data_IF_442774549618
#
_entry.id   IF_442774549618
#
_cell.length_a   1.000
_cell.length_b   1.000
_cell.length_c   1.000
_cell.angle_alpha   90.00
_cell.angle_beta   90.00
_cell.angle_gamma   90.00
#
_symmetry.space_group_name_H-M   'P 1'
#
loop_
_entity.id
_entity.type
_entity.pdbx_description
1 polymer ?
#
# COMPACT_ATOMS: atom_id res chain seq x y z
N UNK A 1 -49.48 -22.05 -2.24
CA UNK A 1 -49.09 -21.05 -3.06
C UNK A 1 -48.24 -20.13 -2.10
N UNK A 2 -47.38 -19.81 -2.21
CA UNK A 2 -46.98 -18.50 -0.98
C UNK A 2 -46.90 -17.38 -1.74
N UNK A 3 -47.99 -16.56 -1.24
CA UNK A 3 -48.15 -15.27 -1.87
C UNK A 3 -46.92 -14.32 -1.32
N UNK A 4 -46.09 -13.94 -1.47
CA UNK A 4 -44.98 -12.53 -1.39
C UNK A 4 -45.59 -11.53 -1.95
N UNK A 5 -45.62 -10.77 -0.92
CA UNK A 5 -45.99 -9.05 -0.78
C UNK A 5 -45.21 -8.43 -1.96
N UNK A 6 -45.55 -7.80 -2.93
CA UNK A 6 -45.34 -6.97 -4.12
C UNK A 6 -43.91 -6.06 -3.38
N UNK A 7 -44.23 -5.25 -2.70
CA UNK A 7 -43.07 -4.22 -1.75
C UNK A 7 -42.09 -4.96 -1.50
N UNK A 8 -42.12 -5.94 -1.00
CA UNK A 8 -41.06 -6.65 -1.02
C UNK A 8 -39.92 -7.10 -1.88
N UNK A 9 -40.39 -7.90 -3.27
CA UNK A 9 -39.95 -7.92 -4.02
C UNK A 9 -39.23 -6.54 -4.60
N UNK A 10 -39.91 -5.52 -4.73
CA UNK A 10 -39.35 -4.60 -5.08
C UNK A 10 -37.83 -3.83 -4.27
N UNK A 11 -37.84 -3.90 -3.10
CA UNK A 11 -36.89 -3.49 -2.39
C UNK A 11 -36.01 -4.30 -2.43
N UNK A 12 -36.12 -5.62 -2.53
CA UNK A 12 -34.74 -6.65 -2.64
C UNK A 12 -34.57 -6.70 -4.35
N UNK A 13 -35.48 -6.24 -5.24
CA UNK A 13 -35.14 -5.76 -6.80
C UNK A 13 -33.87 -4.18 -6.55
N UNK A 14 -34.74 -3.49 -5.69
CA UNK A 14 -33.93 -2.29 -5.68
C UNK A 14 -31.98 -2.34 -4.55
N UNK A 15 -32.36 -2.68 -3.85
CA UNK A 15 -31.06 -3.10 -3.02
C UNK A 15 -30.21 -3.97 -3.98
N UNK A 16 -30.17 -5.00 -5.00
CA UNK A 16 -29.52 -5.34 -5.95
C UNK A 16 -28.76 -4.33 -6.51
N UNK A 17 -29.74 -3.48 -7.30
CA UNK A 17 -28.80 -2.17 -7.64
C UNK A 17 -28.23 -1.41 -7.38
N UNK A 18 -28.35 -1.02 -6.14
CA UNK A 18 -27.92 -0.28 -5.30
C UNK A 18 -26.62 -0.61 -4.64
N UNK A 19 -26.65 -1.98 -4.61
CA UNK A 19 -25.44 -2.57 -4.33
C UNK A 19 -24.24 -3.09 -5.62
N UNK A 20 -24.80 -3.06 -6.57
CA UNK A 20 -23.92 -3.36 -7.90
C UNK A 20 -23.48 -1.59 -7.68
N UNK A 21 -24.04 -0.73 -7.83
CA UNK A 21 -23.72 0.83 -8.33
C UNK A 21 -22.68 0.71 -7.39
N UNK A 22 -22.92 0.61 -5.90
CA UNK A 22 -21.74 0.58 -4.91
C UNK A 22 -20.25 0.01 -5.06
N UNK A 23 -20.51 -1.32 -5.75
CA UNK A 23 -19.31 -2.24 -6.36
C UNK A 23 -18.70 -1.46 -7.22
N UNK A 24 -18.98 -0.82 -8.14
CA UNK A 24 -18.30 -0.47 -9.32
C UNK A 24 -17.64 0.82 -8.87
N UNK A 25 -17.89 1.44 -8.05
CA UNK A 25 -17.08 3.25 -7.33
C UNK A 25 -16.12 2.52 -6.26
N UNK A 26 -16.56 1.06 -5.89
CA UNK A 26 -15.86 0.61 -4.90
C UNK A 26 -14.31 0.22 -5.57
N UNK A 27 -14.56 -0.24 -6.90
CA UNK A 27 -13.80 -1.57 -7.43
C UNK A 27 -12.79 0.07 -8.14
N UNK A 28 -13.54 1.42 -8.66
CA UNK A 28 -12.47 2.55 -9.31
C UNK A 28 -11.57 3.23 -8.52
N UNK A 29 -12.64 3.36 -7.53
CA UNK A 29 -11.32 3.92 -6.23
C UNK A 29 -10.10 3.31 -5.76
N UNK A 30 -10.57 2.22 -5.85
CA UNK A 30 -9.11 0.48 -5.42
C UNK A 30 -8.36 0.95 -6.71
N UNK A 31 -8.42 0.74 -7.92
CA UNK A 31 -7.73 1.02 -8.64
C UNK A 31 -7.56 2.47 -9.29
N UNK A 32 -7.88 3.37 -8.86
CA UNK A 32 -7.04 4.63 -8.47
C UNK A 32 -6.06 4.87 -7.96
N UNK A 33 -6.94 4.25 -6.29
CA UNK A 33 -5.58 4.07 -5.25
C UNK A 33 -4.06 3.30 -6.13
N UNK A 34 -4.45 1.85 -6.54
CA UNK A 34 -3.08 1.21 -6.42
C UNK A 34 -2.53 1.99 -7.90
N UNK A 35 -3.35 2.84 -8.48
CA UNK A 35 -2.39 3.50 -9.78
C UNK A 35 -1.64 4.71 -9.23
N UNK A 36 -2.08 5.62 -7.96
CA UNK A 36 -1.26 6.25 -7.08
C UNK A 36 0.00 5.91 -6.32
N UNK A 37 -0.23 4.93 -5.93
CA UNK A 37 1.11 3.84 -5.23
C UNK A 37 2.25 3.91 -6.55
N UNK A 38 1.53 2.85 -7.52
CA UNK A 38 2.45 2.48 -8.50
C UNK A 38 3.36 3.91 -9.27
N UNK A 39 2.45 4.78 -8.86
CA UNK A 39 2.82 6.02 -10.05
C UNK A 39 3.99 6.61 -8.66
N UNK A 40 4.02 6.38 -7.24
CA UNK A 40 4.53 7.26 -6.80
C UNK A 40 5.59 6.33 -6.47
N UNK A 41 5.53 4.75 -6.06
CA UNK A 41 6.54 3.83 -6.22
C UNK A 41 7.66 3.93 -7.62
N UNK A 42 7.15 4.16 -8.93
CA UNK A 42 8.01 4.45 -9.69
C UNK A 42 8.59 6.12 -9.30
N UNK A 43 8.43 6.92 -9.32
CA UNK A 43 8.30 8.43 -9.10
C UNK A 43 9.98 8.17 -7.54
N UNK A 44 9.82 7.42 -6.62
CA UNK A 44 10.70 7.08 -5.67
C UNK A 44 11.68 6.65 -6.04
N UNK A 45 11.34 5.24 -7.50
CA UNK A 45 12.74 5.02 -7.74
C UNK A 45 13.42 5.23 -8.94
N UNK A 46 12.76 6.34 -9.73
CA UNK A 46 13.58 7.34 -10.46
C UNK A 46 13.78 8.33 -9.92
N UNK A 47 13.66 8.87 -8.74
CA UNK A 47 14.49 10.16 -8.06
C UNK A 47 15.64 9.49 -7.37
N UNK A 48 15.25 8.16 -7.02
CA UNK A 48 16.81 7.61 -6.48
C UNK A 48 17.74 7.17 -7.55
N UNK A 49 17.49 7.22 -8.65
CA UNK A 49 18.29 6.91 -9.87
C UNK A 49 18.58 8.04 -10.24
N UNK A 50 17.86 9.27 -10.26
CA UNK A 50 18.51 10.86 -10.98
C UNK A 50 19.38 11.02 -9.52
N UNK A 51 19.34 11.13 -8.40
CA UNK A 51 19.84 11.54 -7.33
C UNK A 51 21.22 10.39 -7.41
N UNK A 52 21.08 9.09 -7.66
CA UNK A 52 22.24 8.61 -7.52
C UNK A 52 23.58 8.75 -8.95
N UNK A 53 23.17 9.23 -9.78
CA UNK A 53 23.69 10.16 -11.37
C UNK A 53 24.06 11.13 -10.42
N UNK A 54 23.30 11.82 -10.37
CA UNK A 54 23.86 13.29 -10.10
C UNK A 54 24.98 13.37 -8.75
N UNK A 55 25.38 12.54 -7.85
CA UNK A 55 26.59 12.29 -7.10
C UNK A 55 27.39 12.17 -7.82
N UNK A 56 27.30 11.16 -8.87
CA UNK A 56 28.39 10.44 -9.53
C UNK A 56 28.89 11.56 -10.78
N UNK A 57 28.25 12.62 -10.64
CA UNK A 57 28.58 14.07 -12.02
C UNK A 57 27.91 13.22 -13.13
N UNK A 58 26.60 12.35 -12.85
CA UNK A 58 26.51 11.30 -14.22
C UNK A 58 25.48 12.39 -15.00
N UNK A 59 24.95 12.42 -15.95
CA UNK A 59 23.95 13.88 -17.01
C UNK A 59 22.87 13.19 -17.04
N UNK A 60 22.03 13.49 -16.54
CA UNK A 60 20.68 13.60 -15.91
C UNK A 60 19.31 13.53 -17.05
N UNK A 61 19.94 12.99 -18.28
CA UNK A 61 19.06 12.61 -19.39
C UNK A 61 18.09 11.72 -19.42
N UNK A 62 16.86 12.10 -19.27
CA UNK A 62 15.74 11.22 -18.81
C UNK A 62 15.65 9.82 -19.50
N UNK A 63 16.33 9.22 -20.55
CA UNK A 63 16.58 7.91 -20.98
C UNK A 63 17.77 7.35 -19.78
N UNK A 64 18.58 8.28 -19.66
CA UNK A 64 19.75 7.62 -18.97
C UNK A 64 19.44 7.51 -17.29
N UNK A 65 18.33 8.11 -16.69
CA UNK A 65 17.67 7.66 -15.30
C UNK A 65 16.92 7.16 -15.79
N UNK A 66 16.00 6.61 -16.91
CA UNK A 66 15.36 5.31 -16.73
C UNK A 66 16.11 4.29 -16.96
N UNK A 67 17.15 4.27 -17.96
CA UNK A 67 18.08 3.16 -18.15
C UNK A 67 18.63 2.74 -16.55
N UNK A 68 19.36 3.95 -15.59
CA UNK A 68 19.27 3.52 -13.99
C UNK A 68 18.38 2.82 -13.59
N UNK A 69 17.29 3.31 -13.82
CA UNK A 69 15.92 2.85 -12.41
C UNK A 69 15.62 1.59 -13.08
N UNK A 70 15.48 1.70 -14.53
CA UNK A 70 14.42 0.04 -14.87
C UNK A 70 15.08 -1.47 -14.19
N UNK A 71 15.98 -1.98 -13.86
CA UNK A 71 15.67 -2.90 -13.33
C UNK A 71 15.74 -2.45 -11.68
N UNK A 72 15.58 -1.92 -11.21
CA UNK A 72 15.14 -1.82 -10.17
C UNK A 72 13.08 -1.32 -10.04
N UNK A 73 12.58 -0.74 -11.08
CA UNK A 73 11.31 -0.55 -11.73
C UNK A 73 11.05 -2.12 -11.83
N UNK A 74 11.46 -3.00 -12.54
CA UNK A 74 11.40 -4.76 -13.00
C UNK A 74 11.33 -5.41 -11.86
N UNK A 75 12.45 -5.15 -10.95
CA UNK A 75 12.64 -5.95 -9.56
C UNK A 75 11.35 -5.60 -8.67
N UNK A 76 10.82 -4.17 -8.25
CA UNK A 76 9.89 -4.12 -7.60
C UNK A 76 8.59 -4.73 -8.11
N UNK A 77 8.08 -4.05 -9.38
CA UNK A 77 6.62 -4.59 -9.86
C UNK A 77 6.51 -6.24 -10.38
N UNK A 78 8.00 -6.74 -10.28
CA UNK A 78 7.64 -7.96 -10.39
C UNK A 78 7.30 -8.92 -8.97
N UNK A 79 8.18 -8.09 -8.11
CA UNK A 79 7.99 -8.83 -6.88
C UNK A 79 6.50 -8.27 -6.05
N UNK A 80 5.99 -7.03 -6.76
CA UNK A 80 4.45 -6.83 -6.13
C UNK A 80 3.47 -7.24 -6.56
N UNK A 81 3.75 -8.04 -7.85
CA UNK A 81 2.39 -8.62 -8.02
C UNK A 81 1.76 -10.08 -6.89
N UNK A 82 2.78 -11.03 -6.82
CA UNK A 82 2.52 -12.44 -5.90
C UNK A 82 2.65 -11.61 -4.33
N UNK A 83 3.43 -10.56 -4.29
CA UNK A 83 3.45 -10.25 -2.61
C UNK A 83 2.18 -9.47 -2.40
N UNK A 84 1.00 -8.59 -3.34
CA UNK A 84 0.16 -8.23 -2.71
C UNK A 84 0.22 -6.97 -2.32
N UNK A 85 1.60 -6.62 -3.14
CA UNK A 85 1.90 -4.71 -3.05
C UNK A 85 0.78 -3.89 -3.78
N UNK A 86 -0.35 -4.46 -4.44
CA UNK A 86 -1.72 -3.25 -4.37
C UNK A 86 -2.87 -3.98 -4.11
N UNK A 87 -3.06 -4.94 -3.27
CA UNK A 87 -3.56 -5.77 -2.66
C UNK A 87 -4.83 -4.51 -1.64
N UNK A 88 -5.51 -4.92 -1.11
CA UNK A 88 -6.45 -4.34 -0.50
C UNK A 88 -6.07 -3.60 1.02
N UNK A 89 -5.09 -4.33 1.84
CA UNK A 89 -4.32 -4.35 2.74
C UNK A 89 -3.02 -3.09 2.62
N UNK A 90 -2.39 -3.10 0.96
CA UNK A 90 -1.87 -2.24 0.79
C UNK A 90 -2.53 -0.36 0.13
N UNK A 91 -3.74 -0.75 -0.36
CA UNK A 91 -4.57 0.51 -0.20
C UNK A 91 -5.10 1.14 0.45
N UNK A 92 -4.95 0.20 1.79
CA UNK A 92 -5.61 0.87 2.87
C UNK A 92 -5.57 2.10 3.44
N UNK A 93 -6.01 2.75 4.83
CA UNK A 93 -5.80 3.79 5.27
C UNK A 93 -4.79 3.34 6.53
N UNK A 94 -4.41 2.32 7.13
CA UNK A 94 -3.68 1.65 7.59
C UNK A 94 -2.07 2.02 7.34
N UNK A 95 -1.59 2.59 7.74
CA UNK A 95 -0.54 2.82 7.32
C UNK A 95 0.88 1.59 7.94
N UNK A 96 0.66 1.13 8.71
CA UNK A 96 1.68 0.08 9.16
C UNK A 96 1.07 -1.32 8.19
N UNK A 97 0.11 -1.15 7.66
CA UNK A 97 0.06 -2.68 6.66
C UNK A 97 0.23 -2.03 5.27
N UNK A 98 0.12 -0.43 4.86
CA UNK A 98 0.50 -0.13 3.53
C UNK A 98 2.36 0.01 3.50
N UNK A 99 2.38 -0.14 5.10
CA UNK A 99 4.27 -0.01 5.23
C UNK A 99 4.86 -1.46 5.30
N UNK A 100 3.98 -2.35 5.60
CA UNK A 100 4.31 -3.53 5.73
C UNK A 100 4.90 -4.40 4.42
N UNK A 101 3.51 -4.40 3.88
CA UNK A 101 3.35 -4.16 2.34
C UNK A 101 4.11 -3.79 1.17
N UNK A 102 4.73 -2.81 1.62
CA UNK A 102 6.11 -2.17 0.91
C UNK A 102 7.61 -2.71 1.26
N UNK A 103 7.36 -3.04 3.06
CA UNK A 103 8.73 -3.71 3.15
C UNK A 103 8.44 -5.37 2.29
N UNK A 104 7.87 -5.62 2.51
CA UNK A 104 7.53 -7.38 1.65
C UNK A 104 8.19 -6.85 0.48
N UNK A 105 7.44 -6.90 -0.17
CA UNK A 105 7.59 -6.75 -1.75
C UNK A 105 9.43 -6.03 -1.77
N UNK A 106 9.79 -4.63 -0.99
CA UNK A 106 10.83 -4.18 -0.94
C UNK A 106 12.17 -5.20 -0.92
N UNK A 107 12.13 -5.82 -0.17
CA UNK A 107 12.83 -7.58 0.50
C UNK A 107 13.01 -8.39 -0.59
N UNK A 108 11.98 -8.14 -1.32
CA UNK A 108 12.47 -9.43 -2.29
C UNK A 108 12.78 -8.44 -3.86
N UNK A 109 12.07 -7.29 -3.96
CA UNK A 109 12.01 -6.74 -5.21
C UNK A 109 13.20 -5.86 -5.48
N UNK A 110 13.90 -4.91 -4.52
CA UNK A 110 15.24 -4.52 -4.74
C UNK A 110 16.10 -5.42 -4.71
N UNK A 111 16.48 -6.18 -3.54
CA UNK A 111 17.81 -7.09 -4.72
C UNK A 111 17.73 -7.83 -5.85
N UNK A 112 16.41 -8.60 -6.31
CA UNK A 112 16.14 -8.93 -7.26
C UNK A 112 16.63 -7.54 -8.30
N UNK A 113 16.26 -6.71 -8.48
CA UNK A 113 17.08 -5.41 -9.24
C UNK A 113 18.24 -5.19 -9.15
N UNK A 114 18.78 -5.38 -7.97
CA UNK A 114 20.58 -5.16 -8.12
C UNK A 114 20.90 -6.36 -8.83
N UNK A 115 20.44 -7.58 -8.89
CA UNK A 115 20.56 -8.66 -9.37
C UNK A 115 20.57 -8.22 -11.05
N UNK A 116 19.84 -8.01 -11.64
CA UNK A 116 19.35 -7.80 -12.68
C UNK A 116 20.33 -6.49 -13.00
N UNK A 117 20.40 -5.72 -12.66
CA UNK A 117 21.27 -4.66 -13.02
C UNK A 117 22.62 -5.24 -13.45
N UNK A 118 23.44 -6.39 -11.99
CA UNK A 118 24.38 -7.18 -12.29
C UNK A 118 24.86 -7.45 -13.32
N UNK A 119 23.42 -8.64 -14.09
CA UNK A 119 23.76 -9.13 -15.05
C UNK A 119 23.35 -8.74 -15.87
N UNK A 120 22.62 -7.38 -16.48
CA UNK A 120 22.71 -6.10 -17.38
C UNK A 120 24.23 -5.88 -17.75
N UNK A 121 24.73 -5.63 -16.64
CA UNK A 121 26.63 -5.02 -16.66
C UNK A 121 27.55 -5.51 -16.70
N UNK A 122 27.28 -6.98 -16.32
CA UNK A 122 28.39 -8.33 -16.01
C UNK A 122 29.07 -8.23 -15.52
N UNK A 123 28.77 -7.46 -14.45
CA UNK A 123 29.62 -7.51 -12.93
C UNK A 123 28.71 -7.36 -11.72
N UNK A 124 29.26 -7.67 -10.70
CA UNK A 124 28.50 -7.35 -9.20
C UNK A 124 28.97 -5.57 -9.16
N UNK A 125 27.75 -5.08 -8.17
CA UNK A 125 28.55 -3.60 -7.83
C UNK A 125 28.68 -3.17 -6.38
N UNK A 126 29.56 -2.53 -6.47
CA UNK A 126 30.19 -1.94 -4.66
C UNK A 126 28.81 -2.11 -3.58
N UNK A 127 30.18 -2.56 -2.78
CA UNK A 127 28.97 -3.01 -1.71
C UNK A 127 28.34 -2.03 -0.59
N UNK A 128 28.83 -0.29 -1.22
CA UNK A 128 28.35 0.66 -0.52
C UNK A 128 27.17 0.98 -1.53
N UNK A 129 27.46 0.36 -2.60
CA UNK A 129 25.95 0.58 -3.68
C UNK A 129 24.97 -0.12 -3.48
N UNK A 130 25.41 -1.15 -3.21
CA UNK A 130 24.07 -1.96 -2.58
C UNK A 130 23.74 -1.63 -1.27
N UNK A 131 24.47 -1.66 -0.32
CA UNK A 131 23.68 -0.83 1.18
C UNK A 131 23.05 0.27 0.72
N UNK A 132 23.24 1.54 0.10
CA UNK A 132 22.91 2.50 0.16
C UNK A 132 21.48 2.35 -0.86
N UNK A 133 21.56 1.77 -2.21
CA UNK A 133 20.44 1.20 -2.73
C UNK A 133 19.42 0.64 -1.74
N UNK A 134 19.62 -0.23 -1.14
CA UNK A 134 18.47 -0.49 0.27
C UNK A 134 18.27 -0.21 0.75
N UNK A 135 19.27 0.62 1.45
CA UNK A 135 18.63 1.82 2.88
C UNK A 135 17.75 2.73 2.05
N UNK A 136 17.92 3.25 0.81
CA UNK A 136 17.69 4.57 0.81
C UNK A 136 16.38 4.45 -0.13
N UNK A 137 16.49 3.25 -1.04
CA UNK A 137 14.67 2.59 -1.58
C UNK A 137 13.87 2.24 -0.64
N UNK A 138 14.46 1.20 0.50
CA UNK A 138 13.44 1.42 1.60
C UNK A 138 12.61 2.26 2.22
N UNK A 139 13.64 3.42 2.16
CA UNK A 139 13.12 4.49 3.02
C UNK A 139 12.23 5.21 2.06
N UNK A 140 12.42 5.24 0.99
CA UNK A 140 11.76 6.21 -0.42
C UNK A 140 10.23 5.09 -0.14
N UNK A 141 10.03 4.21 -0.84
CA UNK A 141 9.02 3.12 -1.05
C UNK A 141 8.57 2.84 0.42
N UNK A 142 9.02 3.14 1.36
CA UNK A 142 7.60 2.42 2.92
C UNK A 142 7.39 3.75 3.34
N UNK A 143 8.13 4.96 3.27
CA UNK A 143 8.26 5.94 3.76
C UNK A 143 6.99 6.93 2.79
N UNK A 144 7.14 7.01 1.66
CA UNK A 144 5.84 7.38 0.46
C UNK A 144 4.54 6.60 0.81
N UNK A 145 4.16 5.19 0.93
CA UNK A 145 2.82 4.28 1.28
C UNK A 145 2.65 4.64 2.14
N UNK A 146 3.76 5.02 3.70
CA UNK A 146 3.24 5.03 5.00
C UNK A 146 2.40 6.03 5.17
N UNK A 147 3.21 7.28 4.51
CA UNK A 147 2.72 9.09 4.18
C UNK A 147 1.32 8.95 3.63
N UNK A 148 0.93 8.16 2.20
CA UNK A 148 -0.26 8.72 1.74
C UNK A 148 -0.98 8.15 2.63
N UNK A 149 -0.97 6.59 3.19
CA UNK A 149 -2.15 5.80 3.90
C UNK A 149 -2.41 6.85 5.37
N UNK A 150 -1.17 7.53 5.98
CA UNK A 150 -1.55 8.46 7.12
C UNK A 150 -2.36 9.48 6.96
N UNK A 151 -1.82 10.45 5.24
CA UNK A 151 -2.42 11.32 5.09
C UNK A 151 -4.06 11.01 4.53
N UNK A 152 -4.69 10.12 4.04
CA UNK A 152 -5.55 9.62 3.44
C UNK A 152 -6.91 9.47 4.83
N UNK A 153 -5.95 8.63 5.68
CA UNK A 153 -6.77 7.98 7.35
C UNK A 153 -6.73 9.62 7.81
N UNK A 154 -6.18 10.69 7.69
CA UNK A 154 -6.31 11.75 8.54
C UNK A 154 -7.70 12.35 7.81
N UNK A 155 -7.13 12.36 6.45
CA UNK A 155 -8.98 13.55 5.97
C UNK A 155 -9.95 12.19 6.01
N UNK A 156 -9.81 11.30 5.99
CA UNK A 156 -11.08 10.18 6.40
C UNK A 156 -11.77 10.43 7.54
N UNK A 157 -10.58 10.83 8.96
CA UNK A 157 -11.53 10.85 10.24
C UNK A 157 -11.92 12.47 10.19
N UNK A 158 -12.03 13.20 9.59
CA UNK A 158 -12.04 14.72 9.63
C UNK A 158 -13.98 14.43 8.65
N UNK A 159 -14.05 14.10 7.71
CA UNK A 159 -15.34 13.65 7.01
C UNK A 159 -16.72 13.01 8.21
N UNK A 160 -15.94 11.98 8.99
CA UNK A 160 -16.88 11.00 9.63
C UNK A 160 -17.68 11.59 10.46
N UNK A 161 -19.10 11.38 10.93
CA UNK A 161 -20.03 11.97 11.54
C UNK A 161 -19.93 11.35 13.01
N UNK A 162 -19.49 11.73 14.10
CA UNK A 162 -19.55 11.42 15.35
C UNK A 162 -20.27 10.09 15.61
N UNK A 163 -21.60 9.97 15.17
CA UNK A 163 -21.75 8.74 15.26
C UNK A 163 -20.94 7.38 14.86
N UNK A 164 -20.95 7.56 13.14
CA UNK A 164 -20.02 6.37 12.94
C UNK A 164 -18.54 6.43 13.54
N UNK A 165 -18.31 7.26 14.03
CA UNK A 165 -16.48 7.27 14.39
C UNK A 165 -16.68 6.35 15.90
N UNK A 166 -18.44 6.56 16.65
CA UNK A 166 -18.52 5.59 17.84
C UNK A 166 -19.01 4.41 16.93
N UNK A 167 -19.37 4.12 16.16
CA UNK A 167 -19.64 2.99 15.97
C UNK A 167 -18.35 2.09 15.53
N UNK A 168 -17.73 2.52 14.75
CA UNK A 168 -15.73 2.09 14.51
C UNK A 168 -15.33 2.13 16.00
N UNK A 169 -15.30 2.88 17.19
CA UNK A 169 -14.86 2.28 18.21
C UNK A 169 -15.21 1.56 18.96
N UNK A 170 -16.15 1.37 18.88
CA UNK A 170 -17.15 -0.08 19.77
C UNK A 170 -16.76 -1.16 19.02
N UNK A 171 -16.68 -1.26 17.57
CA UNK A 171 -16.58 -2.59 16.95
C UNK A 171 -14.83 -2.55 16.96
N UNK A 172 -13.89 -1.73 17.95
CA UNK A 172 -12.55 -2.11 18.05
C UNK A 172 -12.57 -2.48 19.38
N UNK A 173 -13.64 -2.48 20.08
CA UNK A 173 -13.72 -2.32 21.31
C UNK A 173 -14.52 -3.79 21.83
N UNK A 174 -15.23 -4.77 20.61
CA UNK A 174 -15.68 -5.95 20.35
C UNK A 174 -15.08 -7.24 20.44
N UNK A 175 -13.43 -6.39 20.25
CA UNK A 175 -12.20 -7.65 20.39
C UNK A 175 -12.21 -8.44 21.68
N UNK A 176 -12.57 -9.81 21.54
CA UNK A 176 -13.08 -11.13 22.47
C UNK A 176 -11.41 -10.59 23.01
N UNK A 177 -10.00 -10.36 22.77
CA UNK A 177 -8.93 -10.58 23.36
C UNK A 177 -9.00 -9.20 24.16
N UNK A 178 -9.68 -8.03 24.51
CA UNK A 178 -9.81 -6.77 25.19
C UNK A 178 -10.94 -7.27 26.50
N UNK A 179 -11.45 -8.16 26.43
CA UNK A 179 -12.77 -8.14 27.37
C UNK A 179 -11.94 -8.98 28.43
N UNK A 180 -11.20 -10.18 27.53
CA UNK A 180 -10.54 -11.31 28.13
C UNK A 180 -9.35 -9.66 29.55
N UNK A 181 -8.55 -9.32 28.89
CA UNK A 181 -7.65 -7.94 29.77
C UNK A 181 -9.06 -7.17 30.24
N UNK A 182 -9.93 -6.68 30.00
CA UNK A 182 -10.83 -6.44 31.14
C UNK A 182 -10.53 -7.55 32.29
N UNK A 183 -11.05 -8.43 32.31
CA UNK A 183 -11.28 -9.43 32.74
C UNK A 183 -10.31 -9.81 33.75
N UNK A 184 -9.27 -9.58 33.04
CA UNK A 184 -7.91 -10.16 34.26
C UNK A 184 -7.41 -8.83 34.95
N UNK A 185 -7.70 -7.82 34.07
CA UNK A 185 -7.33 -6.47 35.03
C UNK A 185 -8.32 -5.98 36.52
N UNK A 186 -9.05 -6.70 36.64
CA UNK A 186 -10.02 -6.94 37.22
C UNK A 186 -10.11 -7.97 38.30
N UNK A 187 -9.26 -9.03 38.08
CA UNK A 187 -9.04 -9.86 39.11
C UNK A 187 -7.77 -9.39 39.90
N UNK A 188 -6.70 -8.75 38.85
CA UNK A 188 -5.30 -8.17 39.73
C UNK A 188 -5.11 -6.77 40.50
N UNK A 189 -6.21 -6.87 40.85
CA UNK A 189 -6.96 -5.56 42.23
C UNK A 189 -7.80 -5.69 42.96
N UNK A 190 -7.72 -7.12 43.21
CA UNK A 190 -7.39 -7.95 45.17
C UNK A 190 -6.29 -8.67 44.56
#
# INVERSE_FOLDING_TARGET
>A
MKLERVERLGEEAWAGVAAVDRGEDNANTGLARAVLLAGGDAAALLLFAAVGRSSHSEGLAPVAVLATAAPFLLGWFAAAVPLGGFGRAACGERAGEAALAAAKCWAVGVPAGIAVRSLARGYAPDKAFVIVTLVVTGVLLVGWRAGLAAITAQAAHEDRTPTEQLQRRRDKRGNPLEFFRLLTSLTKRW
#
